data_IF_573465087744
#
_entry.id   IF_573465087744
#
_cell.length_a   1.000
_cell.length_b   1.000
_cell.length_c   1.000
_cell.angle_alpha   90.00
_cell.angle_beta   90.00
_cell.angle_gamma   90.00
#
_symmetry.space_group_name_H-M   'P 1'
#
loop_
_entity.id
_entity.type
_entity.pdbx_description
1 polymer ?
#
# COMPACT_ATOMS: atom_id res chain seq x y z
N UNK A 1 -22.52 -2.91 16.49
CA UNK A 1 -21.46 -3.81 16.66
C UNK A 1 -20.48 -3.10 17.51
N UNK A 2 -21.12 -3.27 19.21
CA UNK A 2 -20.45 -2.51 20.22
C UNK A 2 -19.45 -3.20 21.00
N UNK A 3 -19.24 -4.77 20.58
CA UNK A 3 -18.56 -5.84 21.38
C UNK A 3 -17.06 -5.21 21.66
N UNK A 4 -16.68 -4.92 19.96
CA UNK A 4 -14.75 -4.54 19.92
C UNK A 4 -14.64 -3.42 21.02
N UNK A 5 -15.70 -2.63 21.34
CA UNK A 5 -15.30 -1.46 22.42
C UNK A 5 -15.18 -2.14 23.92
N UNK A 6 -15.55 -3.56 24.33
CA UNK A 6 -15.04 -3.67 25.76
C UNK A 6 -13.77 -4.13 25.83
N UNK A 7 -13.85 -3.54 27.05
CA UNK A 7 -11.94 -4.55 28.04
C UNK A 7 -11.52 -6.33 27.93
N UNK A 8 -12.67 -6.45 27.61
CA UNK A 8 -12.73 -7.88 26.95
C UNK A 8 -12.13 -8.00 25.36
N UNK A 9 -12.44 -7.42 24.72
CA UNK A 9 -11.82 -6.95 23.35
C UNK A 9 -10.72 -6.87 23.10
N UNK A 10 -9.54 -5.90 23.96
CA UNK A 10 -8.33 -5.89 24.20
C UNK A 10 -7.15 -7.05 24.78
N UNK A 11 -8.34 -7.95 25.55
CA UNK A 11 -7.57 -9.03 26.38
C UNK A 11 -7.64 -10.03 25.74
N UNK A 12 -8.76 -10.50 24.42
CA UNK A 12 -9.00 -11.40 23.61
C UNK A 12 -8.12 -11.19 22.48
N UNK A 13 -7.61 -10.11 21.93
CA UNK A 13 -7.24 -9.92 20.63
C UNK A 13 -5.93 -10.35 20.33
N UNK A 14 -4.74 -10.21 21.48
CA UNK A 14 -3.67 -10.74 21.46
C UNK A 14 -4.04 -12.52 21.05
N UNK A 15 -4.48 -13.29 22.06
CA UNK A 15 -5.23 -14.75 22.06
C UNK A 15 -5.66 -15.36 20.75
N UNK A 16 -6.42 -14.30 19.87
CA UNK A 16 -6.86 -14.31 18.62
C UNK A 16 -6.20 -13.52 17.14
N UNK A 17 -5.10 -13.41 17.63
CA UNK A 17 -4.48 -12.81 16.38
C UNK A 17 -3.83 -13.89 15.88
N UNK A 18 -3.18 -15.21 16.25
CA UNK A 18 -2.56 -16.19 15.62
C UNK A 18 -4.10 -16.90 14.80
N UNK A 19 -5.30 -17.01 15.30
CA UNK A 19 -6.31 -17.79 14.62
C UNK A 19 -6.62 -16.37 13.77
N UNK A 20 -6.90 -15.82 13.91
CA UNK A 20 -7.23 -14.51 12.76
C UNK A 20 -6.36 -14.35 11.53
N UNK A 21 -5.13 -14.29 11.84
CA UNK A 21 -4.45 -14.40 10.71
C UNK A 21 -4.36 -15.52 10.17
N UNK A 22 -4.02 -16.79 10.89
CA UNK A 22 -4.32 -18.42 10.00
C UNK A 22 -5.33 -18.37 9.07
N UNK A 23 -6.80 -17.75 9.87
CA UNK A 23 -7.97 -17.45 8.69
C UNK A 23 -7.69 -16.59 7.39
N UNK A 24 -7.22 -15.25 7.73
CA UNK A 24 -6.42 -14.82 6.35
C UNK A 24 -5.36 -15.55 5.22
N UNK A 25 -4.74 -16.54 5.99
CA UNK A 25 -3.62 -17.18 5.39
C UNK A 25 -4.28 -17.80 4.60
N UNK A 26 -5.26 -18.57 5.24
CA UNK A 26 -6.12 -19.89 4.18
C UNK A 26 -7.12 -19.05 3.62
N UNK A 27 -7.73 -18.24 4.07
CA UNK A 27 -8.74 -17.17 2.74
C UNK A 27 -7.75 -16.85 1.77
N UNK A 28 -6.89 -16.40 1.63
CA UNK A 28 -5.69 -16.17 0.26
C UNK A 28 -5.31 -16.93 -0.19
N UNK A 29 -4.87 -18.16 0.19
CA UNK A 29 -4.68 -18.86 -0.33
C UNK A 29 -5.65 -20.14 -0.94
N UNK A 30 -7.08 -20.18 -0.46
CA UNK A 30 -8.04 -20.68 -1.02
C UNK A 30 -8.38 -19.82 -2.75
N UNK A 31 -8.29 -18.07 -2.25
CA UNK A 31 -8.55 -17.50 -3.41
C UNK A 31 -7.43 -17.76 -4.77
N UNK A 32 -6.04 -17.74 -4.20
CA UNK A 32 -5.09 -18.04 -5.56
C UNK A 32 -5.37 -19.41 -6.06
N UNK A 33 -5.88 -20.15 -5.44
CA UNK A 33 -6.33 -21.57 -5.87
C UNK A 33 -7.22 -21.51 -6.80
N UNK A 34 -8.35 -20.74 -6.57
CA UNK A 34 -9.83 -20.46 -6.79
C UNK A 34 -9.40 -19.05 -8.51
N UNK A 35 -7.68 -18.58 -8.27
CA UNK A 35 -7.44 -17.88 -9.57
C UNK A 35 -8.21 -16.64 -9.40
N UNK A 36 -8.58 -16.06 -8.56
CA UNK A 36 -9.58 -14.98 -7.94
C UNK A 36 -8.70 -13.93 -7.90
N UNK A 37 -8.96 -12.29 -8.53
CA UNK A 37 -8.52 -11.29 -8.19
C UNK A 37 -8.25 -11.08 -6.81
N UNK A 38 -7.21 -10.44 -6.52
CA UNK A 38 -6.76 -9.93 -5.23
C UNK A 38 -6.29 -8.38 -4.95
N UNK A 39 -7.01 -8.33 -3.56
CA UNK A 39 -6.64 -6.63 -2.95
C UNK A 39 -5.57 -7.13 -1.49
N UNK A 40 -4.57 -6.33 -1.47
CA UNK A 40 -3.82 -7.14 -0.46
C UNK A 40 -3.41 -5.54 0.32
N UNK A 41 -3.89 -5.37 1.30
CA UNK A 41 -3.39 -4.12 2.19
C UNK A 41 -2.25 -4.52 2.65
N UNK A 42 -1.35 -3.72 2.62
CA UNK A 42 0.19 -3.06 3.40
C UNK A 42 0.59 -2.47 3.52
N UNK A 43 1.00 -2.00 4.83
CA UNK A 43 2.07 -1.37 5.33
C UNK A 43 3.69 -1.84 4.72
N UNK A 44 3.82 -2.17 4.33
CA UNK A 44 4.81 -3.07 4.30
C UNK A 44 5.96 -2.92 5.23
N UNK A 45 5.41 -2.87 6.81
CA UNK A 45 6.52 -3.38 7.83
C UNK A 45 7.63 -3.92 7.68
N UNK A 46 7.49 -5.13 6.87
CA UNK A 46 8.44 -6.14 6.86
C UNK A 46 8.79 -6.44 5.38
N UNK A 47 9.39 -5.47 4.19
CA UNK A 47 9.94 -5.32 3.13
C UNK A 47 10.05 -6.84 2.32
N UNK A 48 10.75 -7.55 3.07
CA UNK A 48 11.59 -9.08 2.83
C UNK A 48 10.31 -10.15 2.78
N UNK A 49 9.29 -9.44 3.52
CA UNK A 49 8.16 -10.80 3.61
C UNK A 49 7.41 -9.77 2.49
N UNK A 50 6.95 -9.02 2.03
CA UNK A 50 6.36 -8.54 1.18
C UNK A 50 6.79 -8.99 -0.80
N UNK A 51 8.01 -8.79 -0.74
CA UNK A 51 8.77 -9.16 -1.66
C UNK A 51 8.38 -10.71 -1.54
N UNK A 52 8.53 -11.52 -0.72
CA UNK A 52 8.30 -12.74 -1.05
C UNK A 52 7.23 -13.33 -1.50
N UNK A 53 5.92 -12.54 -0.86
CA UNK A 53 4.69 -12.61 -1.36
C UNK A 53 4.71 -12.37 -2.54
N UNK A 54 5.35 -11.23 -2.81
CA UNK A 54 4.89 -10.90 -5.24
C UNK A 54 5.73 -11.49 -5.89
N UNK A 55 6.85 -12.35 -5.18
CA UNK A 55 7.70 -13.33 -5.94
C UNK A 55 6.59 -14.74 -5.86
N UNK A 56 5.49 -15.30 -4.62
CA UNK A 56 4.77 -16.13 -4.95
C UNK A 56 4.01 -16.21 -5.74
N UNK A 57 3.00 -15.30 -5.70
CA UNK A 57 1.91 -14.55 -6.41
C UNK A 57 2.20 -14.74 -8.33
N UNK A 58 3.45 -14.21 -8.49
CA UNK A 58 3.85 -14.22 -9.42
C UNK A 58 4.16 -15.59 -9.86
N UNK A 59 4.77 -16.22 -9.18
CA UNK A 59 4.99 -18.04 -9.66
C UNK A 59 3.36 -18.35 -9.77
N UNK A 60 2.87 -18.05 -8.50
CA UNK A 60 1.31 -18.69 -9.28
C UNK A 60 0.60 -18.20 -10.27
N UNK A 61 0.79 -17.53 -11.22
CA UNK A 61 0.64 -16.63 -12.81
C UNK A 61 0.20 -15.26 -12.49
N UNK A 62 0.01 -15.04 -11.22
CA UNK A 62 -0.68 -13.32 -11.26
C UNK A 62 0.28 -12.26 -11.77
N UNK A 63 -0.36 -10.98 -12.59
CA UNK A 63 0.02 -9.99 -12.37
C UNK A 63 -0.06 -8.80 -11.98
N UNK A 64 0.97 -8.62 -10.64
CA UNK A 64 1.09 -7.67 -9.17
C UNK A 64 1.08 -6.44 -9.96
N UNK A 65 0.24 -5.48 -9.42
CA UNK A 65 0.19 -4.55 -9.36
C UNK A 65 0.44 -3.65 -7.92
N UNK A 66 1.15 -2.53 -8.15
CA UNK A 66 1.05 -1.49 -6.71
C UNK A 66 0.64 -0.28 -6.82
N UNK A 67 -0.33 -0.38 -5.98
CA UNK A 67 -0.66 1.27 -5.69
C UNK A 67 -0.41 1.53 -4.20
N UNK A 68 0.63 2.63 -4.54
CA UNK A 68 1.02 3.03 -3.24
C UNK A 68 0.37 4.61 -2.90
N UNK A 69 0.08 4.83 -1.68
CA UNK A 69 -0.16 5.53 -0.41
C UNK A 69 0.18 6.68 -0.28
N UNK A 70 0.76 7.62 -0.51
CA UNK A 70 1.26 8.84 0.38
C UNK A 70 1.06 9.78 0.79
N UNK A 71 0.83 10.25 2.35
CA UNK A 71 0.54 11.33 2.85
C UNK A 71 1.59 11.94 3.89
N UNK A 72 1.49 13.39 3.85
CA UNK A 72 2.71 14.12 5.12
C UNK A 72 2.40 12.90 6.41
N UNK A 73 3.36 13.39 6.96
CA UNK A 73 3.68 12.94 8.43
C UNK A 73 2.81 13.23 9.34
N UNK A 74 2.47 14.49 9.55
CA UNK A 74 1.20 15.45 10.42
C UNK A 74 0.17 14.50 10.08
N UNK A 75 -0.72 14.48 8.72
CA UNK A 75 -2.05 13.96 8.81
C UNK A 75 -2.19 12.30 8.66
N UNK A 76 -1.01 11.60 8.59
CA UNK A 76 -1.07 10.00 8.74
C UNK A 76 -1.48 10.27 10.35
N UNK A 77 -0.50 11.00 10.98
CA UNK A 77 -0.63 10.64 12.53
C UNK A 77 -1.89 11.32 13.33
N UNK A 78 -2.56 12.11 12.92
CA UNK A 78 -3.64 12.93 13.32
C UNK A 78 -4.89 11.92 12.74
N UNK A 79 -5.00 11.12 11.91
CA UNK A 79 -5.62 10.89 11.62
C UNK A 79 -5.54 9.19 12.10
N UNK A 80 -4.26 8.45 11.96
CA UNK A 80 -4.09 7.52 12.47
C UNK A 80 -4.25 7.78 14.11
N UNK A 81 -3.64 8.74 15.01
CA UNK A 81 -4.15 8.74 16.12
C UNK A 81 -6.23 8.62 15.94
N UNK A 82 -6.44 9.64 15.78
CA UNK A 82 -8.28 9.89 15.75
C UNK A 82 -8.75 8.57 15.34
N UNK A 83 -8.25 7.43 14.77
CA UNK A 83 -8.41 6.23 14.09
C UNK A 83 -8.46 5.12 15.64
N UNK A 84 -7.48 5.50 16.20
CA UNK A 84 -6.70 4.16 17.49
C UNK A 84 -8.36 4.75 18.42
N UNK A 85 -8.38 6.00 18.64
CA UNK A 85 -9.54 6.67 19.62
C UNK A 85 -11.15 5.51 19.22
N UNK A 86 -11.28 6.15 17.50
CA UNK A 86 -12.26 5.44 17.34
C UNK A 86 -12.39 3.85 16.99
N UNK A 87 -11.38 3.68 17.34
CA UNK A 87 -11.65 2.05 17.14
C UNK A 87 -10.61 1.14 17.24
N UNK A 88 -9.50 1.62 18.26
CA UNK A 88 -8.92 0.76 19.07
C UNK A 88 -7.88 0.62 18.38
N UNK A 89 -7.68 0.88 16.75
CA UNK A 89 -6.80 0.19 15.75
C UNK A 89 -5.86 1.07 16.54
N UNK A 90 -4.67 -0.05 16.89
CA UNK A 90 -3.18 0.94 17.08
C UNK A 90 -2.64 1.53 15.82
N UNK A 91 -1.90 2.86 16.40
CA UNK A 91 -0.73 3.76 15.62
C UNK A 91 0.34 4.02 16.03
N UNK A 92 1.47 4.15 14.90
CA UNK A 92 2.56 4.05 15.39
C UNK A 92 3.22 4.80 14.46
N UNK A 93 3.56 6.17 14.80
CA UNK A 93 4.48 6.81 14.26
C UNK A 93 5.72 6.34 13.82
N UNK A 94 6.20 5.63 14.70
CA UNK A 94 7.80 5.36 14.46
C UNK A 94 7.81 4.19 13.00
N UNK A 95 6.41 3.78 12.66
CA UNK A 95 6.22 2.85 11.30
C UNK A 95 6.35 4.11 9.87
N UNK A 96 6.18 5.00 10.27
CA UNK A 96 5.68 5.49 9.06
C UNK A 96 7.00 5.85 7.95
N UNK A 97 8.51 6.05 8.15
CA UNK A 97 9.49 6.10 7.69
C UNK A 97 9.84 4.79 7.13
N UNK A 98 9.86 4.08 7.48
CA UNK A 98 9.77 2.30 6.89
C UNK A 98 8.84 1.79 6.15
N UNK A 99 7.42 2.05 6.13
CA UNK A 99 6.34 2.22 5.03
C UNK A 99 6.84 2.81 3.69
N UNK A 100 7.19 4.32 4.41
CA UNK A 100 7.36 4.96 2.93
C UNK A 100 8.44 4.43 2.28
N UNK A 101 9.91 3.94 2.42
CA UNK A 101 11.32 3.74 2.26
C UNK A 101 10.89 2.44 1.47
N UNK A 102 9.87 1.65 1.84
CA UNK A 102 9.46 0.27 1.34
C UNK A 102 8.77 0.39 -0.22
N UNK A 103 8.35 1.62 -0.40
CA UNK A 103 7.44 1.65 -1.81
C UNK A 103 8.58 1.67 -3.25
N UNK A 104 9.11 2.09 -2.97
CA UNK A 104 10.07 2.21 -4.40
C UNK A 104 10.54 0.61 -4.67
N UNK A 105 11.69 0.03 -3.70
CA UNK A 105 11.65 -1.44 -3.91
C UNK A 105 10.55 -2.17 -4.20
N UNK A 106 9.09 -1.95 -3.65
CA UNK A 106 8.18 -3.04 -4.05
C UNK A 106 7.59 -2.65 -5.31
N UNK A 107 7.81 -1.42 -5.82
CA UNK A 107 7.12 -1.14 -7.19
C UNK A 107 8.45 -1.73 -8.13
N UNK A 108 9.59 -1.67 -7.66
CA UNK A 108 10.70 -2.20 -8.64
C UNK A 108 10.19 -3.77 -8.77
N UNK A 109 10.32 -4.18 -8.04
CA UNK A 109 10.05 -5.69 -7.57
C UNK A 109 8.25 -5.90 -8.52
N UNK A 110 7.87 -5.64 -8.67
CA UNK A 110 6.24 -5.79 -9.40
C UNK A 110 6.43 -6.07 -10.59
N UNK A 111 5.57 -7.08 -11.38
CA UNK A 111 5.64 -7.64 -12.63
C UNK A 111 4.37 -6.81 -13.47
N UNK A 112 3.59 -5.96 -13.07
CA UNK A 112 2.43 -5.44 -13.47
C UNK A 112 2.88 -4.09 -13.65
N UNK A 113 1.79 -3.49 -13.12
CA UNK A 113 1.98 -1.40 -13.11
C UNK A 113 1.81 -0.75 -11.60
N UNK A 114 2.61 0.47 -11.73
CA UNK A 114 2.42 1.08 -10.32
C UNK A 114 1.56 2.21 -10.31
N UNK A 115 0.69 2.73 -9.88
CA UNK A 115 0.75 3.63 -9.56
C UNK A 115 0.71 4.61 -8.23
N UNK A 116 1.45 5.80 -8.11
CA UNK A 116 1.50 6.42 -6.86
C UNK A 116 0.84 7.64 -6.57
N UNK A 117 -0.09 7.91 -5.03
CA UNK A 117 -1.33 8.71 -5.27
C UNK A 117 -0.80 9.33 -3.81
N UNK A 118 -1.05 10.45 -3.93
CA UNK A 118 -1.19 11.62 -2.45
C UNK A 118 -2.75 11.27 -2.10
N UNK A 119 -3.39 11.18 -0.91
CA UNK A 119 -4.44 11.25 -0.50
C UNK A 119 -4.74 12.57 -0.02
N UNK A 120 -5.76 13.17 -0.10
CA UNK A 120 -6.19 14.31 -0.19
C UNK A 120 -7.42 14.68 0.44
N UNK A 121 -7.32 15.67 1.65
CA UNK A 121 -8.90 15.88 2.66
C UNK A 121 -9.35 17.16 1.12
N UNK A 122 -10.88 16.73 0.73
CA UNK A 122 -11.43 18.05 -0.14
C UNK A 122 -13.04 18.26 1.24
N UNK A 123 -12.20 19.48 0.96
CA UNK A 123 -12.88 20.19 1.96
C UNK A 123 -14.49 21.57 1.40
N UNK A 124 -15.28 20.64 0.68
CA UNK A 124 -16.11 21.37 -0.35
C UNK A 124 -17.78 21.51 0.91
N UNK A 125 -17.62 22.60 1.55
CA UNK A 125 -18.26 22.98 2.26
C UNK A 125 -18.59 22.29 3.71
N UNK A 126 -19.87 21.45 3.70
CA UNK A 126 -19.66 21.17 4.99
C UNK A 126 -19.53 19.65 5.19
N UNK A 127 -19.28 19.37 3.88
CA UNK A 127 -18.79 17.53 3.72
C UNK A 127 -17.52 18.06 3.48
N UNK A 128 -16.91 16.52 3.99
CA UNK A 128 -15.59 16.59 3.96
C UNK A 128 -15.56 15.03 3.04
N UNK A 129 -14.52 14.78 2.43
CA UNK A 129 -14.23 13.29 1.44
C UNK A 129 -13.03 13.68 1.60
N UNK A 130 -12.62 12.19 1.70
CA UNK A 130 -11.69 11.90 0.79
C UNK A 130 -10.85 11.78 -0.64
N UNK A 131 -10.15 12.89 -1.26
CA UNK A 131 -9.75 12.54 -2.35
C UNK A 131 -8.56 12.18 -2.75
N UNK A 132 -7.74 12.11 -4.10
CA UNK A 132 -6.58 11.71 -4.16
C UNK A 132 -5.94 12.13 -5.40
N UNK A 133 -4.73 12.20 -5.54
CA UNK A 133 -3.81 12.87 -6.57
C UNK A 133 -2.66 11.81 -7.05
N UNK A 134 -3.12 11.70 -8.11
CA UNK A 134 -1.43 10.94 -8.79
C UNK A 134 -0.77 11.76 -8.96
N UNK A 135 0.99 11.21 -8.42
CA UNK A 135 2.05 11.13 -8.06
C UNK A 135 2.47 11.24 -9.63
N UNK A 136 2.37 9.44 -9.51
CA UNK A 136 3.61 8.79 -10.54
C UNK A 136 2.70 7.51 -11.32
N UNK A 137 2.54 7.21 -12.39
CA UNK A 137 2.14 6.07 -12.80
C UNK A 137 3.20 5.54 -13.85
N UNK A 138 3.57 4.02 -13.78
CA UNK A 138 4.15 3.48 -15.09
C UNK A 138 4.12 2.10 -15.21
N UNK A 139 4.54 1.38 -15.58
CA UNK A 139 4.85 -0.49 -15.75
C UNK A 139 5.84 -0.34 -15.09
N UNK A 140 5.93 -1.79 -14.49
CA UNK A 140 6.90 -2.06 -13.40
C UNK A 140 7.52 -3.01 -14.36
N UNK A 141 8.77 -3.47 -13.06
CA UNK A 141 9.20 -4.78 -13.98
C UNK A 141 10.46 -4.36 -15.19
N UNK A 142 11.91 -4.66 -14.85
CA UNK A 142 12.68 -4.74 -16.24
C UNK A 142 12.19 -6.16 -16.74
N UNK A 143 12.07 -5.88 -18.08
CA UNK A 143 11.67 -6.59 -19.31
C UNK A 143 12.86 -7.61 -19.23
N UNK A 144 12.77 -8.69 -18.16
CA UNK A 144 13.59 -10.18 -18.81
C UNK A 144 12.72 -11.21 -19.03
N UNK A 145 11.21 -10.97 -19.46
CA UNK A 145 10.21 -12.13 -19.67
C UNK A 145 10.95 -12.08 -21.64
N UNK A 146 11.51 -13.45 -21.34
CA UNK A 146 12.31 -13.53 -22.76
C UNK A 146 11.31 -13.94 -24.00
N UNK A 147 10.05 -13.59 -23.70
CA UNK A 147 8.65 -14.30 -24.09
C UNK A 147 8.13 -12.69 -24.81
N UNK A 148 8.99 -11.63 -24.76
CA UNK A 148 8.29 -10.25 -25.17
C UNK A 148 9.52 -9.32 -26.30
N UNK A 149 9.97 -10.61 -26.64
CA UNK A 149 10.21 -9.58 -28.44
C UNK A 149 9.69 -9.77 -29.76
N UNK A 150 8.60 -8.92 -30.23
CA UNK A 150 8.68 -8.66 -31.31
C UNK A 150 7.54 -7.44 -31.33
N UNK A 151 8.05 -6.20 -31.36
CA UNK A 151 7.17 -5.07 -31.75
C UNK A 151 7.66 -3.65 -31.06
N UNK A 152 7.40 -3.34 -30.74
CA UNK A 152 7.66 -1.61 -30.87
C UNK A 152 8.81 -0.52 -30.28
N UNK A 153 9.35 0.31 -30.53
CA UNK A 153 10.77 0.98 -30.11
C UNK A 153 9.32 2.48 -29.96
N UNK A 154 9.29 2.04 -28.43
CA UNK A 154 8.91 4.05 -28.05
C UNK A 154 10.35 4.18 -26.68
N UNK A 155 10.44 5.48 -26.39
CA UNK A 155 11.81 5.56 -25.66
C UNK A 155 10.98 4.98 -24.27
N UNK A 156 11.35 3.85 -23.78
CA UNK A 156 10.95 2.87 -22.46
C UNK A 156 11.73 4.22 -21.08
N UNK A 157 10.55 4.94 -20.76
CA UNK A 157 10.43 5.50 -19.39
C UNK A 157 10.76 4.41 -18.49
N UNK A 158 12.08 4.05 -18.51
CA UNK A 158 13.11 2.92 -17.64
C UNK A 158 12.09 3.42 -15.72
N UNK A 159 11.90 2.56 -15.08
CA UNK A 159 11.75 2.72 -13.80
C UNK A 159 12.81 2.90 -12.83
N UNK A 160 12.91 4.31 -12.62
CA UNK A 160 14.06 4.86 -11.45
C UNK A 160 13.46 4.80 -10.20
N UNK A 161 13.89 3.79 -9.20
CA UNK A 161 13.10 3.95 -7.85
C UNK A 161 13.90 5.34 -7.34
N UNK A 162 15.12 6.27 -7.75
CA UNK A 162 15.29 7.50 -7.63
C UNK A 162 14.21 8.38 -7.44
N UNK A 163 13.50 8.76 -9.05
CA UNK A 163 12.56 9.08 -9.36
C UNK A 163 11.42 9.17 -8.09
N UNK A 164 10.80 8.06 -7.42
CA UNK A 164 10.01 7.71 -7.21
C UNK A 164 10.15 8.28 -5.79
N UNK A 165 11.59 7.98 -4.93
CA UNK A 165 11.69 8.35 -3.69
C UNK A 165 12.04 9.89 -3.53
N UNK A 166 12.57 10.46 -4.72
CA UNK A 166 11.95 12.13 -5.13
C UNK A 166 10.85 12.38 -5.00
N UNK A 167 9.32 11.83 -5.65
CA UNK A 167 8.66 12.19 -5.67
C UNK A 167 7.71 11.98 -4.45
N UNK A 168 8.01 11.51 -3.58
CA UNK A 168 7.34 10.71 -2.44
C UNK A 168 7.98 11.68 -1.76
N UNK A 169 9.12 11.99 -1.26
CA UNK A 169 10.17 12.80 -0.53
C UNK A 169 9.26 14.69 -0.30
N UNK A 170 9.26 14.87 -1.86
CA UNK A 170 8.73 16.34 -2.26
C UNK A 170 7.28 16.22 -2.03
N UNK A 171 6.36 15.30 -2.01
CA UNK A 171 4.67 15.08 -1.87
C UNK A 171 4.65 15.00 -0.38
N UNK A 172 5.55 14.29 0.24
CA UNK A 172 5.46 14.41 1.99
C UNK A 172 5.64 15.71 2.82
N UNK A 173 7.01 16.17 1.81
CA UNK A 173 6.80 17.75 2.83
C UNK A 173 6.08 18.75 2.09
N UNK A 174 5.64 18.64 1.12
CA UNK A 174 3.99 19.95 0.07
C UNK A 174 3.55 19.63 1.21
N UNK A 175 3.33 21.05 2.36
CA UNK A 175 1.98 21.32 3.07
C UNK A 175 0.91 21.24 1.99
N UNK A 176 0.03 20.65 2.93
CA UNK A 176 -1.37 20.30 2.70
C UNK A 176 -2.37 21.69 1.58
N UNK A 177 -2.29 21.44 0.34
CA UNK A 177 -2.28 21.97 -0.64
C UNK A 177 -4.05 22.79 -0.09
N UNK A 178 -4.28 23.81 0.63
CA UNK A 178 -5.88 24.24 0.81
C UNK A 178 -6.23 24.26 -0.75
N UNK A 179 -6.97 23.07 -1.00
CA UNK A 179 -7.78 22.94 -2.52
C UNK A 179 -9.00 24.14 -2.17
N UNK A 180 -8.54 25.49 -2.86
CA UNK A 180 -9.83 26.52 -2.73
C UNK A 180 -10.52 26.04 -3.76
#
# INVERSE_FOLDING_TARGET
QQWVRTDDWRSAYPKLKATINGEKDRMQEAAVTERKHLVIPHTMLNLGKGLAELARLEGEGYTNHVLAVVAPLEECQRRGQAREVSTGKRYKSTEFERSIQAIPPMVAACNGRYQLIRAVEQNEGSIQRMGYRVLATGPCGIGNSIHAELNAPSPSLSFSADFLSRVIEESIRAPALEVT
#
